data_IF_975513307179
#
_entry.id   IF_975513307179
#
_cell.length_a   1.000
_cell.length_b   1.000
_cell.length_c   1.000
_cell.angle_alpha   90.00
_cell.angle_beta   90.00
_cell.angle_gamma   90.00
#
_symmetry.space_group_name_H-M   'P 1'
#
loop_
_entity.id
_entity.type
_entity.pdbx_description
1 polymer ?
#
# COMPACT_ATOMS: atom_id res chain seq x y z
N UNK A 1 -23.11 -45.86 6.29
CA UNK A 1 -23.12 -44.44 6.01
C UNK A 1 -24.00 -44.24 4.97
N UNK A 2 -24.95 -44.91 4.63
CA UNK A 2 -26.03 -44.76 3.18
C UNK A 2 -27.73 -44.33 3.60
N UNK A 3 -27.84 -44.90 5.18
CA UNK A 3 -28.67 -44.14 6.06
C UNK A 3 -28.79 -42.82 6.31
N UNK A 4 -27.33 -42.33 7.14
CA UNK A 4 -27.05 -41.01 7.93
C UNK A 4 -26.94 -39.80 6.33
N UNK A 5 -26.29 -40.81 5.18
CA UNK A 5 -26.38 -39.68 4.08
C UNK A 5 -28.19 -39.42 3.67
N UNK A 6 -29.29 -40.32 3.49
CA UNK A 6 -30.00 -40.65 3.14
C UNK A 6 -31.12 -39.72 4.09
N UNK A 7 -30.84 -39.70 5.57
CA UNK A 7 -31.55 -38.96 6.08
C UNK A 7 -31.37 -37.69 6.58
N UNK A 8 -29.75 -37.28 6.42
CA UNK A 8 -29.56 -35.71 6.06
C UNK A 8 -29.96 -35.04 5.11
N UNK A 9 -29.96 -35.98 3.42
CA UNK A 9 -30.17 -35.37 2.16
C UNK A 9 -31.92 -34.87 2.64
N UNK A 10 -32.83 -35.91 3.06
CA UNK A 10 -34.09 -35.73 3.45
C UNK A 10 -34.50 -34.54 4.00
N UNK A 11 -33.55 -33.95 4.54
CA UNK A 11 -34.01 -32.62 5.76
C UNK A 11 -34.00 -33.11 6.96
N UNK A 12 -34.48 -34.43 7.53
CA UNK A 12 -34.66 -34.76 8.30
C UNK A 12 -33.66 -34.39 9.62
N UNK A 13 -32.59 -34.34 9.53
CA UNK A 13 -31.31 -33.74 9.98
C UNK A 13 -30.66 -32.61 9.53
N UNK A 14 -30.53 -31.38 10.22
CA UNK A 14 -30.17 -30.50 9.43
C UNK A 14 -28.75 -30.26 9.96
N UNK A 15 -28.17 -30.98 11.16
CA UNK A 15 -26.80 -30.62 11.88
C UNK A 15 -25.90 -31.99 11.88
N UNK A 16 -24.60 -32.44 11.31
CA UNK A 16 -24.23 -33.77 11.62
C UNK A 16 -22.65 -33.27 12.38
N UNK A 17 -22.72 -33.94 13.38
CA UNK A 17 -21.03 -33.99 14.44
C UNK A 17 -20.63 -35.34 14.06
N UNK A 18 -19.07 -35.16 14.01
CA UNK A 18 -18.25 -36.30 13.35
C UNK A 18 -17.04 -35.93 13.49
N UNK A 19 -16.42 -36.66 13.85
CA UNK A 19 -14.66 -36.78 13.18
C UNK A 19 -14.02 -37.14 12.03
N UNK A 20 -12.46 -36.30 12.28
CA UNK A 20 -12.16 -36.74 10.40
C UNK A 20 -12.33 -38.05 9.94
N UNK A 21 -11.62 -38.81 10.54
CA UNK A 21 -11.52 -40.53 10.94
C UNK A 21 -13.47 -41.00 10.20
N UNK A 22 -14.55 -40.37 10.77
CA UNK A 22 -16.03 -40.58 10.38
C UNK A 22 -16.30 -39.66 9.01
N UNK A 23 -16.14 -38.61 8.81
CA UNK A 23 -16.48 -37.83 7.92
C UNK A 23 -15.76 -37.83 6.77
N UNK A 24 -14.36 -37.57 6.89
CA UNK A 24 -13.30 -37.52 6.23
C UNK A 24 -13.00 -38.01 5.30
N UNK A 25 -13.24 -39.50 5.52
CA UNK A 25 -13.36 -40.36 3.97
C UNK A 25 -14.69 -41.00 3.85
N UNK A 26 -14.83 -40.40 2.59
CA UNK A 26 -15.63 -41.13 1.36
C UNK A 26 -17.03 -40.79 1.67
N UNK A 27 -17.47 -39.77 2.87
CA UNK A 27 -18.68 -39.19 3.01
C UNK A 27 -19.24 -38.45 2.13
N UNK A 28 -20.67 -38.72 1.34
CA UNK A 28 -20.95 -38.16 0.19
C UNK A 28 -22.55 -37.43 0.36
N UNK A 29 -22.60 -36.45 0.64
CA UNK A 29 -23.76 -35.24 0.61
C UNK A 29 -23.75 -34.72 -0.11
N UNK A 30 -24.29 -33.82 -1.60
CA UNK A 30 -24.02 -33.25 -2.47
C UNK A 30 -24.72 -31.86 -1.66
N UNK A 31 -25.78 -32.32 -0.93
CA UNK A 31 -27.08 -31.49 -0.34
C UNK A 31 -25.99 -30.44 0.92
N UNK A 32 -24.59 -31.03 1.59
CA UNK A 32 -24.00 -30.17 2.32
C UNK A 32 -24.09 -28.74 2.24
N UNK A 33 -24.83 -27.82 2.07
CA UNK A 33 -24.54 -25.88 2.56
C UNK A 33 -23.35 -25.26 3.34
N UNK A 34 -22.90 -26.60 4.65
CA UNK A 34 -22.04 -25.55 5.03
C UNK A 34 -20.79 -26.48 6.06
N UNK A 35 -19.97 -26.17 6.58
CA UNK A 35 -19.11 -26.94 7.04
C UNK A 35 -18.59 -26.52 8.53
N UNK A 36 -18.39 -25.96 9.70
CA UNK A 36 -17.63 -26.01 10.29
C UNK A 36 -16.31 -26.97 10.91
N UNK A 37 -15.41 -26.24 10.39
CA UNK A 37 -13.68 -27.08 10.84
C UNK A 37 -12.82 -26.35 12.29
N UNK A 38 -13.67 -27.32 12.82
CA UNK A 38 -12.87 -27.30 14.48
C UNK A 38 -11.76 -27.81 14.83
N UNK A 39 -10.91 -28.52 13.70
CA UNK A 39 -9.82 -29.26 13.36
C UNK A 39 -8.45 -28.76 13.42
N UNK A 40 -7.48 -28.86 13.88
CA UNK A 40 -6.20 -28.03 13.88
C UNK A 40 -5.15 -28.33 12.83
N UNK A 41 -5.42 -29.02 11.68
CA UNK A 41 -4.99 -29.72 10.68
C UNK A 41 -5.05 -28.16 9.39
N UNK A 42 -3.41 -27.68 9.03
CA UNK A 42 -3.05 -27.05 8.26
C UNK A 42 -2.81 -27.25 7.30
N UNK A 43 -2.36 -28.75 6.68
CA UNK A 43 -2.01 -29.01 5.44
C UNK A 43 -3.14 -29.24 4.77
N UNK A 44 -2.15 -28.37 3.07
CA UNK A 44 -3.15 -28.06 1.94
C UNK A 44 -4.15 -28.98 1.27
N UNK A 45 -3.89 -30.41 1.75
CA UNK A 45 -4.73 -31.65 1.53
C UNK A 45 -5.53 -31.79 2.30
N UNK A 46 -5.46 -31.55 3.39
CA UNK A 46 -6.00 -32.05 4.71
C UNK A 46 -7.62 -30.93 4.92
N UNK A 47 -7.10 -29.68 4.19
CA UNK A 47 -8.12 -28.68 4.26
C UNK A 47 -8.77 -28.57 2.94
N UNK A 48 -8.49 -28.59 2.01
CA UNK A 48 -9.05 -28.97 0.74
C UNK A 48 -9.79 -30.44 0.31
N UNK A 49 -9.43 -31.57 1.37
CA UNK A 49 -10.40 -32.88 1.79
C UNK A 49 -11.82 -32.22 2.49
N UNK A 50 -11.05 -31.72 3.82
CA UNK A 50 -12.67 -30.97 4.15
C UNK A 50 -13.13 -29.80 3.90
N UNK A 51 -13.21 -29.50 3.30
CA UNK A 51 -13.83 -28.60 2.52
C UNK A 51 -14.24 -28.91 1.15
N UNK A 52 -13.90 -29.81 0.46
CA UNK A 52 -13.91 -30.16 -0.66
C UNK A 52 -15.11 -30.84 -0.42
N UNK A 53 -15.72 -31.03 0.95
CA UNK A 53 -17.05 -32.17 1.19
C UNK A 53 -18.44 -31.01 1.06
N UNK A 54 -18.13 -29.77 1.72
CA UNK A 54 -19.43 -29.37 1.33
C UNK A 54 -19.64 -28.16 -0.19
N UNK A 55 -18.38 -28.31 -1.08
CA UNK A 55 -18.32 -26.98 -2.04
C UNK A 55 -18.72 -28.01 -2.91
N UNK A 56 -19.29 -29.58 -2.77
CA UNK A 56 -19.53 -30.12 -4.32
C UNK A 56 -20.82 -29.86 -4.87
N UNK A 57 -21.30 -29.46 -5.90
CA UNK A 57 -22.38 -29.43 -7.09
C UNK A 57 -23.46 -30.27 -6.24
N UNK A 58 -24.52 -29.85 -6.03
CA UNK A 58 -26.05 -30.54 -6.03
C UNK A 58 -26.77 -30.56 -7.51
N UNK A 59 -26.85 -31.59 -8.31
CA UNK A 59 -27.60 -31.85 -9.28
C UNK A 59 -28.97 -30.82 -9.10
N UNK A 60 -29.21 -30.91 -7.85
CA UNK A 60 -31.13 -30.85 -7.57
C UNK A 60 -31.13 -29.36 -7.29
N UNK A 61 -30.04 -28.20 -7.09
CA UNK A 61 -29.93 -26.97 -6.80
C UNK A 61 -28.33 -26.48 -7.48
N UNK A 62 -28.64 -25.84 -8.62
CA UNK A 62 -27.71 -25.34 -9.82
C UNK A 62 -27.00 -24.20 -8.77
N UNK A 63 -27.88 -23.55 -8.02
CA UNK A 63 -27.26 -22.03 -7.29
C UNK A 63 -26.99 -22.40 -5.61
N UNK A 64 -26.77 -23.43 -5.18
CA UNK A 64 -26.10 -23.97 -4.22
C UNK A 64 -24.36 -23.16 -3.77
N UNK A 65 -24.75 -22.65 -2.78
CA UNK A 65 -23.37 -22.25 -2.17
C UNK A 65 -22.98 -23.30 -1.05
N UNK A 66 -21.86 -23.15 -0.89
CA UNK A 66 -21.50 -23.62 0.82
C UNK A 66 -20.84 -22.55 1.62
N UNK A 67 -20.89 -22.93 2.68
CA UNK A 67 -20.64 -21.63 4.23
C UNK A 67 -19.31 -22.38 4.98
N UNK A 68 -17.97 -22.40 4.37
CA UNK A 68 -16.95 -22.76 5.16
C UNK A 68 -16.21 -21.77 6.59
N UNK A 69 -16.65 -22.60 7.49
CA UNK A 69 -16.19 -21.67 8.68
C UNK A 69 -15.50 -22.15 9.62
N UNK A 70 -14.55 -21.59 9.75
CA UNK A 70 -12.82 -21.67 11.24
C UNK A 70 -13.25 -20.84 12.06
N UNK A 71 -13.19 -21.86 13.01
CA UNK A 71 -13.29 -21.47 14.25
C UNK A 71 -11.68 -21.02 14.93
N UNK A 72 -11.46 -19.81 15.57
CA UNK A 72 -10.20 -19.47 16.08
C UNK A 72 -10.71 -18.63 17.62
N UNK A 73 -10.01 -19.09 17.95
CA UNK A 73 -9.73 -18.64 19.50
C UNK A 73 -8.24 -17.15 19.52
N UNK A 74 -8.52 -16.12 20.08
CA UNK A 74 -7.36 -15.17 20.02
C UNK A 74 -7.23 -14.91 21.70
N UNK A 75 -6.18 -14.58 22.28
CA UNK A 75 -6.15 -14.22 23.24
C UNK A 75 -4.54 -13.00 23.72
N UNK A 76 -5.06 -11.77 23.91
CA UNK A 76 -3.94 -10.73 23.67
C UNK A 76 -3.17 -10.27 24.33
N UNK A 77 -3.46 -11.33 25.88
CA UNK A 77 -2.75 -11.31 26.60
C UNK A 77 -1.79 -12.45 26.66
N UNK A 78 -1.93 -13.95 26.01
CA UNK A 78 -1.35 -14.68 26.26
C UNK A 78 -0.49 -14.88 25.80
N UNK A 79 1.04 -15.19 25.49
CA UNK A 79 2.48 -14.92 25.01
C UNK A 79 2.24 -16.11 23.67
N UNK A 80 1.39 -16.91 23.31
CA UNK A 80 0.57 -17.68 22.50
C UNK A 80 -0.82 -17.50 21.53
N UNK A 81 -1.00 -16.89 22.36
CA UNK A 81 -2.61 -16.46 22.32
C UNK A 81 -3.16 -16.00 20.80
N UNK A 82 -2.07 -16.39 19.87
CA UNK A 82 -2.23 -15.78 18.48
C UNK A 82 -2.23 -17.16 17.26
N UNK A 83 -1.79 -18.65 18.06
CA UNK A 83 -1.66 -19.80 17.62
C UNK A 83 -2.67 -19.74 16.54
N UNK A 84 -3.73 -19.75 16.78
CA UNK A 84 -5.16 -20.13 15.87
C UNK A 84 -5.49 -19.09 15.27
N UNK A 85 -4.92 -17.66 15.12
CA UNK A 85 -4.69 -17.44 13.89
C UNK A 85 -4.19 -17.49 13.21
N UNK A 86 -2.56 -17.96 13.38
CA UNK A 86 -1.64 -18.24 12.64
C UNK A 86 -2.53 -19.79 12.09
N UNK A 87 -3.13 -20.95 12.44
CA UNK A 87 -3.86 -22.24 12.00
C UNK A 87 -4.94 -20.99 10.96
N UNK A 88 -5.73 -20.08 11.39
CA UNK A 88 -6.31 -19.46 9.81
C UNK A 88 -6.15 -19.34 8.73
N UNK A 89 -4.73 -18.19 9.16
CA UNK A 89 -4.06 -18.09 7.79
C UNK A 89 -3.91 -19.17 7.17
N UNK A 90 -2.94 -20.34 7.83
CA UNK A 90 -2.34 -21.55 6.75
C UNK A 90 -3.73 -22.24 6.24
N UNK A 91 -4.51 -22.01 6.65
CA UNK A 91 -6.19 -23.00 6.29
C UNK A 91 -7.06 -21.62 4.68
N UNK A 92 -6.47 -20.38 5.09
CA UNK A 92 -7.04 -19.77 4.15
C UNK A 92 -5.75 -19.40 2.87
N UNK A 93 -4.79 -19.49 3.06
CA UNK A 93 -3.59 -19.58 2.14
C UNK A 93 -4.05 -20.68 0.70
N UNK A 94 -3.99 -19.89 -0.40
CA UNK A 94 -4.45 -20.64 -1.49
C UNK A 94 -5.68 -21.23 -1.83
N UNK A 95 -6.69 -20.89 -0.35
CA UNK A 95 -8.35 -20.85 -1.22
C UNK A 95 -9.08 -19.56 -1.17
N UNK A 96 -9.50 -19.32 -2.40
CA UNK A 96 -10.45 -18.08 -2.86
C UNK A 96 -11.59 -17.45 -2.36
N UNK A 97 -12.08 -16.59 -2.23
CA UNK A 97 -13.31 -16.49 -1.42
C UNK A 97 -14.04 -15.12 -2.33
N UNK A 98 -15.53 -14.79 -1.97
CA UNK A 98 -15.68 -13.46 -2.63
C UNK A 98 -15.38 -12.73 -1.50
N UNK A 99 -14.82 -11.70 -1.75
CA UNK A 99 -14.98 -10.52 -0.38
C UNK A 99 -16.17 -9.33 -0.54
N UNK A 100 -16.72 -8.54 0.51
CA UNK A 100 -17.58 -7.79 0.38
C UNK A 100 -18.09 -6.66 -0.81
N UNK A 101 -17.46 -6.61 -1.93
CA UNK A 101 -17.13 -6.82 -3.21
C UNK A 101 -17.32 -7.40 -4.55
N UNK A 102 -17.60 -8.16 -4.00
CA UNK A 102 -18.24 -9.37 -5.15
C UNK A 102 -16.28 -9.68 -5.85
N UNK A 103 -15.52 -9.39 -5.64
CA UNK A 103 -14.49 -9.87 -5.88
C UNK A 103 -13.68 -10.98 -5.16
N UNK A 104 -13.64 -12.00 -6.04
CA UNK A 104 -12.70 -13.25 -5.76
C UNK A 104 -11.04 -12.80 -5.38
N UNK A 105 -10.80 -13.05 -4.23
CA UNK A 105 -9.99 -13.04 -3.42
C UNK A 105 -9.37 -13.84 -2.35
N UNK A 106 -8.11 -13.70 -2.26
CA UNK A 106 -7.61 -15.20 -1.62
C UNK A 106 -6.88 -14.92 0.16
N UNK A 107 -6.78 -16.06 0.47
CA UNK A 107 -6.37 -15.59 1.66
C UNK A 107 -7.54 -15.35 2.93
N UNK A 108 -6.95 -14.76 4.43
CA UNK A 108 -8.23 -14.37 4.98
C UNK A 108 -9.09 -13.31 5.00
N UNK A 109 -8.42 -12.54 4.02
CA UNK A 109 -9.18 -10.88 3.11
C UNK A 109 -10.23 -11.05 2.76
N UNK A 110 -10.62 -12.65 2.39
CA UNK A 110 -12.10 -12.57 1.64
C UNK A 110 -12.93 -12.86 3.07
N UNK A 111 -12.61 -13.45 3.93
CA UNK A 111 -13.71 -13.21 5.76
C UNK A 111 -13.85 -12.16 5.93
N UNK A 112 -13.25 -11.48 6.12
CA UNK A 112 -13.56 -9.61 6.69
C UNK A 112 -12.17 -8.96 6.02
N UNK A 113 -12.86 -7.42 6.27
CA UNK A 113 -11.73 -6.35 4.90
C UNK A 113 -10.60 -6.73 6.41
N UNK A 114 -11.17 -6.36 7.61
CA UNK A 114 -9.92 -6.05 8.93
C UNK A 114 -9.25 -7.37 8.97
N UNK A 115 -9.46 -8.27 8.31
CA UNK A 115 -8.20 -9.67 8.63
C UNK A 115 -6.66 -9.24 8.06
N UNK A 116 -5.78 -9.51 8.64
CA UNK A 116 -4.57 -9.25 7.82
C UNK A 116 -3.06 -11.35 8.49
N UNK A 117 -2.79 -11.09 7.50
CA UNK A 117 -2.00 -12.86 7.81
C UNK A 117 -1.15 -12.42 8.75
N UNK A 118 -0.91 -11.57 9.49
CA UNK A 118 0.45 -11.30 10.15
C UNK A 118 -0.01 -10.63 11.28
N UNK A 119 -0.86 -10.11 11.76
CA UNK A 119 -1.45 -9.91 12.43
C UNK A 119 -3.42 -10.58 13.45
N UNK A 120 -3.80 -10.82 14.32
CA UNK A 120 -5.36 -10.53 14.28
C UNK A 120 -5.28 -9.66 14.54
N UNK A 121 -7.28 -9.17 14.04
CA UNK A 121 -7.14 -7.54 14.16
C UNK A 121 -7.77 -7.37 15.62
N UNK A 122 -6.94 -5.89 15.74
CA UNK A 122 -7.52 -5.51 16.99
C UNK A 122 -9.00 -4.87 17.56
N UNK A 123 -9.57 -4.95 16.25
CA UNK A 123 -11.35 -4.58 16.46
C UNK A 123 -11.93 -5.00 17.72
N UNK A 124 -13.14 -4.75 17.93
CA UNK A 124 -14.72 -5.40 18.26
C UNK A 124 -14.87 -6.79 17.52
N UNK A 125 -14.21 -7.64 18.11
CA UNK A 125 -14.26 -9.07 17.71
C UNK A 125 -15.97 -9.60 17.81
N UNK A 126 -16.60 -8.85 18.53
CA UNK A 126 -18.14 -9.50 18.49
C UNK A 126 -18.31 -8.61 16.99
N UNK A 127 -18.15 -7.07 17.15
CA UNK A 127 -19.11 -6.49 15.72
C UNK A 127 -18.65 -7.24 14.42
N UNK A 128 -17.19 -8.11 14.10
CA UNK A 128 -17.01 -8.46 13.49
C UNK A 128 -17.66 -9.85 13.05
N UNK A 129 -18.03 -10.69 13.82
CA UNK A 129 -18.74 -12.05 13.83
C UNK A 129 -20.07 -11.65 13.77
N UNK A 130 -20.63 -10.57 14.48
CA UNK A 130 -22.17 -9.98 14.06
C UNK A 130 -22.04 -10.17 12.72
N UNK A 131 -21.46 -9.54 11.99
CA UNK A 131 -21.37 -8.80 9.79
C UNK A 131 -21.21 -10.09 9.54
N UNK A 132 -19.98 -11.05 10.28
CA UNK A 132 -20.32 -12.16 9.32
C UNK A 132 -21.40 -13.07 8.98
N UNK A 133 -22.02 -13.77 10.66
CA UNK A 133 -23.11 -14.09 10.58
C UNK A 133 -24.53 -13.63 9.71
N UNK A 134 -24.46 -12.33 9.64
CA UNK A 134 -25.38 -11.48 8.83
C UNK A 134 -25.28 -11.68 7.04
N UNK A 135 -23.95 -11.78 6.57
CA UNK A 135 -23.76 -12.02 5.33
C UNK A 135 -23.81 -13.51 5.53
N UNK A 136 -23.29 -15.02 6.16
CA UNK A 136 -23.93 -15.78 5.88
C UNK A 136 -25.77 -16.55 5.86
N UNK A 137 -26.29 -15.43 6.29
CA UNK A 137 -27.95 -15.87 5.91
C UNK A 137 -28.04 -14.93 4.64
N UNK A 138 -27.46 -14.85 3.62
CA UNK A 138 -27.61 -14.10 2.59
C UNK A 138 -27.06 -15.04 1.62
N UNK A 139 -27.65 -16.25 1.32
CA UNK A 139 -26.98 -16.95 0.39
C UNK A 139 -27.28 -16.37 -0.88
N UNK A 140 -27.97 -15.85 -1.31
CA UNK A 140 -28.68 -15.27 -2.96
C UNK A 140 -27.42 -14.53 -3.45
N UNK A 141 -26.96 -13.36 -2.06
CA UNK A 141 -25.82 -12.48 -2.46
C UNK A 141 -24.85 -13.31 -2.91
N UNK A 142 -24.38 -14.34 -1.94
CA UNK A 142 -23.11 -15.12 -2.30
C UNK A 142 -22.86 -15.21 -3.57
N UNK A 143 -24.04 -16.55 -4.12
CA UNK A 143 -23.98 -16.56 -5.44
C UNK A 143 -23.95 -15.64 -6.10
N UNK A 144 -24.50 -15.01 -6.04
CA UNK A 144 -24.78 -13.26 -7.18
C UNK A 144 -22.92 -12.66 -6.82
N UNK A 145 -22.04 -12.68 -6.05
CA UNK A 145 -20.94 -12.12 -5.84
C UNK A 145 -19.68 -13.31 -6.03
N UNK A 146 -20.42 -14.43 -6.31
CA UNK A 146 -18.96 -15.49 -7.03
C UNK A 146 -20.04 -15.45 -8.39
N UNK A 147 -21.17 -14.77 -8.93
CA UNK A 147 -21.17 -14.83 -10.43
C UNK A 147 -21.55 -16.43 -11.01
N UNK A 148 -21.89 -17.32 -10.04
CA UNK A 148 -22.19 -18.59 -10.09
C UNK A 148 -22.88 -18.87 -11.67
N UNK A 149 -22.12 -19.19 -12.23
CA UNK A 149 -22.80 -19.42 -14.18
C UNK A 149 -22.04 -19.15 -14.79
N UNK A 150 -21.39 -17.69 -14.09
CA UNK A 150 -20.40 -17.69 -15.50
C UNK A 150 -19.39 -18.05 -16.06
N UNK A 151 -18.74 -17.43 -17.00
CA UNK A 151 -17.60 -18.41 -17.32
C UNK A 151 -16.32 -16.63 -16.62
N UNK A 152 -15.17 -17.96 -16.22
CA UNK A 152 -13.96 -17.33 -15.37
C UNK A 152 -13.01 -17.34 -16.41
N UNK A 153 -11.84 -16.66 -15.96
CA UNK A 153 -10.84 -17.21 -16.76
C UNK A 153 -9.88 -17.78 -15.78
N UNK A 154 -9.01 -19.02 -15.99
CA UNK A 154 -8.13 -19.48 -14.50
C UNK A 154 -6.76 -18.81 -13.99
N UNK A 155 -7.07 -17.51 -14.09
CA UNK A 155 -5.69 -16.58 -13.95
C UNK A 155 -5.89 -15.80 -12.59
N UNK A 156 -4.63 -16.18 -11.92
CA UNK A 156 -4.32 -15.32 -10.50
C UNK A 156 -3.88 -13.73 -10.55
N UNK A 157 -4.10 -13.07 -10.30
CA UNK A 157 -3.07 -11.29 -10.02
C UNK A 157 -3.45 -11.31 -9.01
N UNK A 158 -1.79 -11.01 -8.22
CA UNK A 158 -1.75 -10.46 -6.71
C UNK A 158 -1.86 -8.83 -7.26
N UNK A 159 -2.42 -8.27 -6.47
CA UNK A 159 -2.81 -6.90 -6.24
C UNK A 159 -2.65 -6.37 -4.55
N UNK A 160 -1.76 -5.11 -4.43
CA UNK A 160 -2.02 -4.53 -2.81
C UNK A 160 -3.41 -3.63 -2.59
N UNK A 161 -4.67 -3.70 -1.81
CA UNK A 161 -5.12 -3.12 -1.49
C UNK A 161 -4.76 -2.08 -0.79
N UNK A 162 -5.12 -0.28 -0.81
CA UNK A 162 -4.99 0.63 0.44
C UNK A 162 -6.12 1.05 0.77
N UNK A 163 -5.88 1.50 1.98
CA UNK A 163 -7.30 1.78 2.59
C UNK A 163 -6.86 2.89 3.16
N UNK A 164 -7.16 4.89 2.49
CA UNK A 164 -6.84 5.64 3.65
C UNK A 164 -7.45 5.64 4.96
N UNK A 165 -7.01 5.72 5.82
CA UNK A 165 -7.10 6.34 7.34
C UNK A 165 -8.16 8.01 7.71
N UNK A 166 -9.34 7.95 6.34
CA UNK A 166 -9.55 9.14 6.74
C UNK A 166 -10.92 9.07 7.01
N UNK A 167 -11.24 9.90 8.43
CA UNK A 167 -13.17 9.53 9.15
C UNK A 167 -13.87 10.18 7.63
N UNK A 168 -14.84 9.15 7.37
CA UNK A 168 -15.45 9.62 6.51
C UNK A 168 -16.98 10.48 7.07
N UNK A 169 -17.33 11.40 6.20
CA UNK A 169 -18.31 11.67 6.56
C UNK A 169 -19.52 10.72 6.17
N UNK A 170 -20.24 9.93 7.26
CA UNK A 170 -21.01 8.55 6.90
C UNK A 170 -22.43 8.79 5.99
N UNK A 171 -22.24 8.92 4.98
CA UNK A 171 -23.41 9.19 3.56
C UNK A 171 -24.52 8.18 4.09
N UNK A 172 -25.56 8.16 4.61
CA UNK A 172 -26.93 7.14 4.75
C UNK A 172 -26.91 6.68 3.55
N UNK A 173 -26.72 5.17 3.34
CA UNK A 173 -27.49 4.27 2.14
C UNK A 173 -28.89 4.94 1.36
N UNK A 174 -29.27 6.06 0.64
CA UNK A 174 -30.60 6.47 -0.34
C UNK A 174 -30.86 4.97 -0.87
N UNK A 175 -31.58 4.29 -0.52
CA UNK A 175 -32.62 3.36 -1.10
C UNK A 175 -32.90 2.92 -2.72
N UNK A 176 -31.86 3.76 -3.85
CA UNK A 176 -32.69 4.02 -5.16
C UNK A 176 -31.53 4.15 -5.80
N UNK A 177 -30.41 3.03 -5.88
CA UNK A 177 -29.14 3.02 -6.74
C UNK A 177 -28.89 1.62 -7.07
N UNK A 178 -29.48 1.09 -7.36
CA UNK A 178 -29.48 -0.89 -7.35
C UNK A 178 -28.98 -0.76 -8.97
N UNK A 179 -29.33 0.26 -9.82
CA UNK A 179 -28.87 -0.75 -11.36
C UNK A 179 -28.06 0.15 -11.95
N UNK A 180 -28.29 1.18 -12.02
CA UNK A 180 -27.41 2.54 -12.75
C UNK A 180 -25.85 2.74 -12.04
N UNK A 181 -25.59 2.46 -10.76
CA UNK A 181 -24.46 2.35 -10.41
C UNK A 181 -23.83 0.95 -10.83
N UNK A 182 -24.26 -0.02 -11.45
CA UNK A 182 -23.82 -1.08 -11.66
C UNK A 182 -22.86 -0.36 -13.58
N UNK A 183 -23.75 -0.08 -13.59
CA UNK A 183 -23.68 -0.19 -15.34
C UNK A 183 -22.25 0.98 -15.33
N UNK A 184 -22.21 2.34 -14.65
CA UNK A 184 -21.36 3.01 -14.50
C UNK A 184 -20.32 2.60 -14.01
N UNK A 185 -20.02 1.41 -13.34
CA UNK A 185 -18.71 0.93 -12.48
C UNK A 185 -18.35 0.13 -13.71
N UNK A 186 -19.17 -0.54 -14.66
CA UNK A 186 -18.52 -1.53 -15.98
C UNK A 186 -17.63 -0.49 -16.65
N UNK A 187 -18.84 0.52 -16.79
CA UNK A 187 -18.33 1.38 -17.71
C UNK A 187 -16.79 2.56 -17.32
N UNK A 188 -16.72 2.58 -16.04
CA UNK A 188 -15.49 2.97 -15.21
C UNK A 188 -14.41 1.83 -15.23
N UNK A 189 -14.69 0.48 -15.32
CA UNK A 189 -13.69 -0.14 -15.89
C UNK A 189 -12.83 -0.55 -16.97
N UNK A 190 -13.21 0.33 -17.86
CA UNK A 190 -12.34 1.01 -19.02
C UNK A 190 -12.02 2.38 -19.11
N UNK A 191 -11.90 2.72 -17.60
CA UNK A 191 -11.55 4.94 -17.48
C UNK A 191 -9.94 3.84 -17.40
N UNK A 192 -8.71 4.88 -18.21
CA UNK A 192 -7.25 4.53 -17.89
C UNK A 192 -7.29 4.70 -16.44
N UNK A 193 -6.22 3.74 -16.36
CA UNK A 193 -5.52 3.49 -14.82
C UNK A 193 -4.53 4.37 -14.59
N UNK A 194 -4.39 4.76 -13.43
CA UNK A 194 -3.44 5.34 -12.88
C UNK A 194 -1.92 5.16 -12.90
N UNK A 195 -1.36 5.95 -14.14
CA UNK A 195 -0.06 5.26 -14.59
C UNK A 195 0.75 6.02 -13.94
N UNK A 196 1.80 5.67 -12.77
CA UNK A 196 2.67 6.08 -11.82
C UNK A 196 3.86 6.92 -12.55
N UNK A 197 4.13 8.08 -12.24
CA UNK A 197 5.44 9.17 -12.81
C UNK A 197 6.46 9.37 -11.99
N UNK A 198 7.36 9.16 -12.16
CA UNK A 198 8.54 9.65 -11.35
C UNK A 198 8.50 11.05 -10.94
N UNK A 199 8.94 11.68 -9.89
CA UNK A 199 8.81 12.98 -8.93
C UNK A 199 9.99 13.90 -9.77
N UNK A 200 11.12 12.93 -10.42
CA UNK A 200 12.08 13.81 -10.66
C UNK A 200 11.90 13.92 -12.54
N UNK A 201 10.86 13.41 -13.17
CA UNK A 201 10.75 13.01 -14.68
C UNK A 201 11.57 14.84 -15.20
N UNK A 202 11.14 15.34 -14.40
CA UNK A 202 11.07 16.89 -15.53
C UNK A 202 12.97 17.44 -14.84
N UNK A 203 13.36 16.59 -14.36
CA UNK A 203 14.80 16.81 -13.99
C UNK A 203 14.73 16.79 -12.18
N UNK A 204 16.02 16.98 -11.32
CA UNK A 204 16.32 17.01 -10.40
C UNK A 204 16.06 19.14 -9.26
N UNK A 205 14.97 18.83 -8.22
CA UNK A 205 14.94 20.29 -7.63
C UNK A 205 16.59 21.10 -7.22
N UNK A 206 17.23 20.03 -7.51
CA UNK A 206 18.89 20.29 -6.83
C UNK A 206 19.43 20.99 -8.38
N UNK A 207 19.19 20.72 -8.98
CA UNK A 207 19.54 20.85 -10.85
C UNK A 207 18.99 22.09 -11.36
N UNK A 208 17.94 22.87 -10.60
CA UNK A 208 16.65 24.06 -11.38
C UNK A 208 17.87 24.54 -12.00
N UNK A 209 18.54 25.40 -11.02
CA UNK A 209 19.50 25.93 -11.73
C UNK A 209 20.79 25.52 -12.37
N UNK A 210 21.52 25.90 -13.14
CA UNK A 210 22.98 25.31 -13.91
C UNK A 210 23.99 25.57 -12.86
N UNK A 211 24.00 25.96 -11.39
CA UNK A 211 24.66 26.16 -10.46
C UNK A 211 23.95 25.52 -9.41
N UNK A 212 24.85 24.93 -8.08
CA UNK A 212 23.83 24.60 -7.10
C UNK A 212 24.03 25.95 -5.94
N UNK A 213 23.25 25.96 -5.55
CA UNK A 213 23.21 27.37 -4.78
C UNK A 213 23.79 26.93 -3.53
N UNK A 214 24.83 26.62 -3.02
CA UNK A 214 25.11 25.99 -1.90
C UNK A 214 25.71 27.40 -1.07
N UNK A 215 25.40 27.46 0.36
CA UNK A 215 25.38 28.16 0.78
C UNK A 215 26.99 29.44 1.04
N UNK A 216 28.51 28.99 0.68
CA UNK A 216 29.68 30.00 0.29
C UNK A 216 29.40 30.53 -1.61
N UNK A 217 28.65 29.89 -1.97
CA UNK A 217 28.03 30.84 -3.41
C UNK A 217 27.04 31.85 -3.10
N UNK A 218 26.12 31.83 -2.17
CA UNK A 218 25.25 33.22 -1.59
C UNK A 218 25.90 33.96 -0.57
N UNK A 219 27.18 33.49 -0.20
CA UNK A 219 27.66 34.37 0.53
C UNK A 219 28.45 35.14 -0.39
N UNK A 220 29.54 34.49 -1.07
CA UNK A 220 30.25 35.57 -2.46
C UNK A 220 29.53 36.44 -2.98
N UNK A 221 28.42 35.76 -3.53
CA UNK A 221 27.37 36.60 -4.48
C UNK A 221 26.72 37.73 -3.56
N UNK A 222 26.60 37.69 -2.20
CA UNK A 222 25.99 39.23 -1.36
C UNK A 222 27.22 39.46 -1.46
N UNK A 223 28.36 39.26 -1.39
CA UNK A 223 29.72 40.15 -0.59
C UNK A 223 30.14 40.78 -2.35
N UNK A 224 30.18 40.26 -3.13
CA UNK A 224 30.08 41.02 -4.16
C UNK A 224 29.53 42.15 -4.52
N UNK A 225 27.81 41.91 -4.33
CA UNK A 225 27.10 42.98 -4.47
C UNK A 225 27.90 44.23 -3.60
N UNK A 226 28.36 43.72 -1.87
CA UNK A 226 28.17 44.90 -1.43
C UNK A 226 29.19 45.53 -1.12
N UNK A 227 30.76 44.71 -1.89
CA UNK A 227 31.99 45.26 -2.24
C UNK A 227 31.60 46.17 -3.49
N UNK A 228 30.88 46.15 -4.60
CA UNK A 228 30.53 46.81 -5.47
C UNK A 228 29.11 48.17 -5.24
N UNK A 229 28.25 47.68 -4.12
CA UNK A 229 27.85 49.11 -3.59
C UNK A 229 28.83 50.12 -2.94
N UNK A 230 29.86 49.76 -2.15
CA UNK A 230 30.73 49.91 -1.34
C UNK A 230 31.74 50.81 -2.06
N UNK A 231 31.98 50.52 -3.61
CA UNK A 231 33.19 50.53 -4.64
C UNK A 231 32.63 51.84 -5.36
N UNK A 232 30.88 51.49 -5.35
CA UNK A 232 30.01 53.10 -6.34
C UNK A 232 30.06 54.06 -5.61
N UNK A 233 29.83 54.22 -4.31
CA UNK A 233 29.86 55.25 -3.21
C UNK A 233 31.23 56.09 -3.31
N UNK A 234 32.33 55.50 -3.00
CA UNK A 234 33.59 55.85 -3.11
C UNK A 234 34.27 56.58 -4.46
N UNK A 235 33.41 56.17 -5.59
CA UNK A 235 33.33 56.92 -6.67
C UNK A 235 32.67 58.12 -6.91
N UNK A 236 33.19 58.73 -8.08
CA UNK A 236 32.64 59.64 -9.19
C UNK A 236 32.24 59.51 -10.30
N UNK A 237 30.97 60.50 -11.04
CA UNK A 237 30.95 60.46 -12.23
C UNK A 237 29.89 59.25 -12.76
N UNK A 238 30.28 58.94 -14.08
CA UNK A 238 29.46 58.02 -14.85
C UNK A 238 29.84 56.14 -14.29
N UNK A 239 31.01 56.07 -13.14
CA UNK A 239 31.34 54.93 -12.84
C UNK A 239 30.72 54.75 -11.82
N UNK A 240 30.06 55.56 -10.69
CA UNK A 240 29.37 55.34 -9.95
C UNK A 240 28.17 54.73 -9.97
N UNK A 241 28.00 54.99 -11.26
CA UNK A 241 25.72 55.08 -11.81
C UNK A 241 26.29 53.15 -12.32
N UNK A 242 27.39 52.83 -12.65
CA UNK A 242 27.47 51.58 -13.41
C UNK A 242 27.53 50.96 -12.03
N UNK A 243 28.34 51.48 -11.30
CA UNK A 243 28.73 50.37 -10.24
C UNK A 243 27.71 49.79 -9.43
N UNK A 244 26.95 50.81 -9.25
CA UNK A 244 25.73 51.14 -8.48
C UNK A 244 24.43 50.28 -8.94
N UNK A 245 24.41 50.45 -10.15
CA UNK A 245 23.44 49.63 -10.82
C UNK A 245 23.65 48.12 -11.16
N UNK A 246 24.60 47.80 -11.13
CA UNK A 246 25.17 46.63 -10.98
C UNK A 246 25.03 46.12 -9.41
N UNK A 247 25.69 46.01 -8.03
CA UNK A 247 25.55 46.07 -7.26
C UNK A 247 23.87 46.17 -6.66
N UNK A 248 22.92 46.86 -7.21
CA UNK A 248 21.57 46.98 -6.64
C UNK A 248 21.11 45.62 -7.44
N UNK A 249 21.50 44.96 -8.82
CA UNK A 249 21.37 43.63 -9.76
C UNK A 249 21.22 42.68 -8.73
N UNK A 250 22.94 42.76 -8.59
CA UNK A 250 23.28 41.63 -7.78
C UNK A 250 22.54 41.50 -6.56
N UNK A 251 22.42 42.73 -5.85
CA UNK A 251 21.87 42.31 -4.11
C UNK A 251 19.99 42.05 -4.71
N UNK A 252 19.43 42.39 -5.49
CA UNK A 252 18.26 41.97 -6.00
C UNK A 252 17.89 40.47 -6.46
N UNK A 253 18.91 40.24 -7.35
CA UNK A 253 18.81 38.90 -8.08
C UNK A 253 18.75 37.59 -6.89
N UNK A 254 20.10 37.72 -6.16
CA UNK A 254 20.11 36.89 -5.11
C UNK A 254 18.65 36.46 -4.46
N UNK A 255 18.12 37.19 -3.38
CA UNK A 255 16.62 36.80 -3.10
C UNK A 255 15.36 36.61 -4.11
N UNK A 256 15.65 37.30 -5.25
CA UNK A 256 15.02 36.59 -6.17
C UNK A 256 15.14 35.23 -6.95
N UNK A 257 16.03 35.16 -7.18
CA UNK A 257 16.92 33.44 -7.38
C UNK A 257 16.41 32.10 -6.21
N UNK A 258 16.93 32.78 -4.95
CA UNK A 258 16.47 31.83 -4.01
C UNK A 258 14.69 32.01 -3.78
N UNK A 259 14.03 32.78 -3.90
CA UNK A 259 13.02 32.63 -3.64
C UNK A 259 12.13 32.08 -4.95
N UNK A 260 12.53 32.10 -6.17
CA UNK A 260 12.20 31.10 -7.02
C UNK A 260 12.27 29.69 -6.75
N UNK A 261 14.01 29.36 -6.59
CA UNK A 261 14.38 28.00 -6.05
C UNK A 261 13.28 27.36 -4.68
N UNK A 262 13.33 27.99 -3.88
CA UNK A 262 12.80 27.35 -2.42
C UNK A 262 11.14 27.51 -3.11
N UNK A 263 10.55 28.16 -3.39
CA UNK A 263 9.11 28.14 -4.48
C UNK A 263 8.94 26.41 -5.22
N UNK A 264 9.90 26.35 -6.20
CA UNK A 264 9.79 25.37 -6.86
C UNK A 264 10.45 23.81 -6.39
N UNK A 265 11.07 24.09 -4.82
CA UNK A 265 11.42 23.19 -3.74
C UNK A 265 10.07 22.55 -3.01
N UNK A 266 9.11 23.65 -2.72
CA UNK A 266 8.51 23.54 -1.83
C UNK A 266 7.15 22.87 -2.89
N UNK A 267 7.13 23.24 -4.18
CA UNK A 267 6.68 22.26 -5.04
C UNK A 267 6.28 20.83 -4.88
N UNK A 268 7.70 21.02 -5.07
CA UNK A 268 8.29 18.98 -4.92
C UNK A 268 8.55 18.68 -4.12
N UNK A 269 8.29 18.66 -2.62
CA UNK A 269 9.06 18.33 -1.32
C UNK A 269 7.44 18.62 -0.09
N UNK A 270 6.58 19.80 -0.74
CA UNK A 270 5.75 20.38 0.02
C UNK A 270 4.78 19.45 -0.07
N UNK A 271 4.62 18.38 -0.70
CA UNK A 271 3.43 17.48 -1.22
C UNK A 271 3.96 16.45 -0.92
N UNK A 272 3.33 15.54 0.06
CA UNK A 272 3.18 14.01 0.77
C UNK A 272 3.60 12.99 -1.20
N UNK A 273 4.31 12.00 -1.01
CA UNK A 273 4.91 10.72 -1.52
C UNK A 273 3.06 10.14 -2.02
N UNK A 274 2.39 10.14 -3.43
CA UNK A 274 1.49 9.26 -3.74
C UNK A 274 2.19 8.08 -3.26
N UNK A 275 1.06 7.28 -3.22
CA UNK A 275 1.34 5.44 -3.97
C UNK A 275 1.60 5.05 -4.74
N UNK A 276 1.05 5.84 -5.78
CA UNK A 276 1.40 5.91 -7.24
C UNK A 276 3.08 5.62 -7.42
N UNK A 277 4.00 6.77 -6.45
CA UNK A 277 5.40 7.16 -6.92
C UNK A 277 6.00 6.03 -6.16
N UNK A 278 5.54 5.55 -5.36
CA UNK A 278 5.61 4.23 -4.03
C UNK A 278 5.81 2.97 -4.76
N UNK A 279 4.78 2.86 -5.42
CA UNK A 279 4.64 1.64 -6.58
C UNK A 279 5.46 1.68 -7.11
N UNK A 280 5.65 2.69 -8.11
CA UNK A 280 6.83 3.03 -9.14
C UNK A 280 8.11 2.68 -8.82
N UNK A 281 8.78 3.56 -7.61
CA UNK A 281 9.84 2.90 -6.73
C UNK A 281 10.47 1.95 -6.75
N UNK A 282 9.35 1.00 -6.18
CA UNK A 282 9.29 -0.84 -5.81
C UNK A 282 9.31 -1.66 -7.20
N UNK A 283 8.67 -1.26 -8.09
CA UNK A 283 8.76 -1.64 -9.05
C UNK A 283 9.95 -1.63 -10.08
N UNK A 284 10.27 -0.06 -10.12
CA UNK A 284 11.81 0.19 -10.86
C UNK A 284 12.72 -0.77 -10.11
N UNK A 285 12.53 -0.40 -8.91
CA UNK A 285 14.34 -1.32 -7.93
C UNK A 285 13.52 -3.03 -8.03
N UNK A 286 12.94 -3.41 -8.56
CA UNK A 286 12.91 -4.78 -8.34
C UNK A 286 13.22 -5.16 -10.20
N UNK A 287 13.12 -4.53 -11.10
CA UNK A 287 13.23 -4.81 -12.38
C UNK A 287 14.81 -4.41 -12.31
N UNK A 288 15.21 -3.28 -12.06
CA UNK A 288 16.78 -3.04 -12.20
C UNK A 288 17.69 -4.11 -11.03
N UNK A 289 17.16 -5.13 -10.61
CA UNK A 289 17.64 -5.55 -9.60
C UNK A 289 17.57 -7.13 -10.29
N UNK A 290 16.70 -6.88 -11.37
CA UNK A 290 16.53 -8.79 -12.27
C UNK A 290 15.58 -9.58 -11.70
N UNK A 291 14.82 -8.95 -10.33
CA UNK A 291 13.79 -9.42 -9.31
C UNK A 291 12.49 -9.60 -9.68
N UNK A 292 12.36 -9.13 -11.37
CA UNK A 292 11.24 -8.97 -11.79
C UNK A 292 11.04 -8.63 -13.11
N UNK A 293 10.55 -9.05 -14.22
CA UNK A 293 10.78 -9.20 -15.61
C UNK A 293 9.88 -7.89 -16.07
N UNK A 294 9.34 -6.75 -14.96
CA UNK A 294 8.65 -5.39 -15.54
C UNK A 294 9.13 -4.41 -14.76
N UNK A 295 8.96 -3.58 -15.30
CA UNK A 295 8.87 -1.86 -14.49
C UNK A 295 8.15 -1.13 -14.10
N UNK A 296 8.31 -0.24 -13.87
CA UNK A 296 7.26 0.59 -13.35
C UNK A 296 6.58 1.05 -14.05
N UNK A 297 6.68 0.86 -15.53
CA UNK A 297 5.92 1.12 -16.82
C UNK A 297 4.51 0.08 -16.77
N UNK A 298 4.90 -1.57 -16.28
CA UNK A 298 3.72 -2.18 -15.95
C UNK A 298 3.04 -1.52 -14.66
N UNK A 299 3.22 -1.25 -13.56
CA UNK A 299 1.96 -0.70 -12.88
C UNK A 299 1.19 -0.48 -13.35
N UNK A 300 -0.34 -1.17 -13.03
CA UNK A 300 -1.44 -0.92 -13.07
C UNK A 300 -2.33 -0.33 -11.71
N UNK A 301 -3.01 1.08 -11.61
CA UNK A 301 -3.60 1.23 -10.25
C UNK A 301 -5.30 1.94 -10.81
N UNK A 302 -6.18 1.38 -9.68
CA UNK A 302 -7.72 1.45 -9.97
C UNK A 302 -8.20 1.76 -8.55
N UNK A 303 -8.78 2.52 -8.78
CA UNK A 303 -9.54 3.00 -7.65
C UNK A 303 -10.78 2.35 -7.77
N UNK A 304 -11.07 1.19 -6.53
CA UNK A 304 -12.87 0.47 -6.71
C UNK A 304 -14.07 1.53 -6.05
N UNK A 305 -15.16 1.09 -6.17
CA UNK A 305 -16.08 1.73 -5.71
C UNK A 305 -16.54 1.76 -4.36
N UNK A 306 -15.56 1.55 -3.67
CA UNK A 306 -15.92 1.96 -2.28
C UNK A 306 -14.40 3.03 -1.58
N UNK A 307 -13.81 2.93 -2.87
CA UNK A 307 -12.76 4.65 -2.81
C UNK A 307 -11.21 3.79 -2.36
N UNK A 308 -11.45 2.67 -2.61
CA UNK A 308 -9.62 2.13 -2.66
C UNK A 308 -8.77 2.22 -2.75
N UNK A 309 -7.99 2.21 -3.07
CA UNK A 309 -6.67 2.48 -4.19
C UNK A 309 -6.04 0.78 -4.13
N UNK A 310 -6.52 0.56 -5.02
CA UNK A 310 -5.63 -0.99 -5.88
C UNK A 310 -4.56 -0.84 -6.66
N UNK A 311 -3.51 -1.99 -6.44
CA UNK A 311 -2.78 -1.53 -6.87
C UNK A 311 -1.94 -2.77 -7.46
N UNK A 312 -1.42 -3.04 -8.93
CA UNK A 312 -0.86 -4.25 -9.45
C UNK A 312 0.12 -4.03 -10.51
N UNK A 313 1.30 -5.07 -10.87
CA UNK A 313 2.26 -5.16 -11.80
C UNK A 313 1.81 -6.05 -12.71
N UNK A 314 1.49 -5.33 -13.71
CA UNK A 314 1.22 -6.38 -15.22
C UNK A 314 2.46 -7.30 -16.11
N UNK A 315 2.50 -8.37 -14.58
CA UNK A 315 4.10 -9.42 -15.29
C UNK A 315 3.41 -10.64 -14.70
N UNK A 316 4.80 -11.55 -14.86
CA UNK A 316 4.66 -13.19 -14.52
C UNK A 316 4.29 -12.95 -12.99
N UNK A 317 3.66 -14.13 -12.60
CA UNK A 317 3.38 -13.97 -11.29
C UNK A 317 4.35 -14.03 -10.16
N UNK A 318 5.58 -14.44 -10.46
CA UNK A 318 6.73 -14.43 -9.69
C UNK A 318 6.99 -12.88 -9.25
N UNK A 319 6.90 -12.02 -10.71
CA UNK A 319 7.14 -10.72 -10.18
C UNK A 319 6.13 -10.26 -9.53
N UNK A 320 4.95 -10.29 -10.01
CA UNK A 320 3.53 -9.64 -9.27
C UNK A 320 3.45 -9.90 -7.89
N UNK A 321 4.00 -11.36 -7.25
CA UNK A 321 3.95 -11.74 -6.14
C UNK A 321 5.27 -10.28 -5.61
N UNK A 322 6.46 -10.65 -5.90
CA UNK A 322 7.45 -10.01 -5.33
C UNK A 322 7.18 -8.48 -5.09
N UNK A 323 6.51 -7.42 -6.40
CA UNK A 323 6.09 -6.75 -5.90
C UNK A 323 5.07 -6.22 -4.96
N UNK A 324 4.10 -7.03 -4.88
CA UNK A 324 2.82 -7.04 -4.16
C UNK A 324 2.97 -7.06 -2.42
N UNK A 325 4.58 -8.12 -2.15
CA UNK A 325 4.54 -8.02 -0.98
C UNK A 325 5.73 -6.83 -0.59
N UNK A 326 6.45 -6.34 -1.79
CA UNK A 326 7.18 -4.94 -1.50
C UNK A 326 6.30 -3.91 -1.41
N UNK A 327 5.22 -3.62 -1.77
CA UNK A 327 5.01 -2.56 -2.26
C UNK A 327 4.04 -2.42 -0.90
N UNK A 328 3.13 -3.66 -0.66
CA UNK A 328 2.91 -3.03 1.25
C UNK A 328 3.61 -3.64 2.36
N UNK A 329 4.94 -4.08 2.47
CA UNK A 329 6.08 -3.57 3.43
C UNK A 329 6.36 -1.99 3.34
N UNK A 330 6.42 -1.71 2.23
CA UNK A 330 6.63 -0.10 1.67
C UNK A 330 5.85 1.14 2.51
N UNK A 331 4.65 0.29 2.54
CA UNK A 331 3.24 1.24 2.56
C UNK A 331 2.73 1.34 3.97
N UNK A 332 2.99 0.21 4.74
CA UNK A 332 2.89 -0.54 6.20
C UNK A 332 2.99 0.16 7.26
N UNK A 333 3.12 0.40 8.18
CA UNK A 333 3.86 1.11 9.84
C UNK A 333 5.28 0.37 9.61
N UNK A 334 6.35 1.18 10.24
CA UNK A 334 7.55 0.38 9.96
C UNK A 334 7.38 -0.73 11.34
N UNK A 335 7.76 -1.92 10.97
CA UNK A 335 8.32 -3.20 11.69
C UNK A 335 9.70 -3.13 11.86
N UNK A 336 10.17 -4.02 11.93
CA UNK A 336 12.01 -4.53 12.12
C UNK A 336 12.54 -4.49 10.65
N UNK A 337 12.67 -3.68 9.55
CA UNK A 337 13.78 -3.53 8.66
C UNK A 337 14.89 -3.64 8.91
N UNK A 338 15.72 -4.09 8.01
CA UNK A 338 17.11 -4.04 7.76
C UNK A 338 18.09 -2.98 7.86
N UNK A 339 16.79 -2.47 6.93
CA UNK A 339 17.52 -0.35 6.02
C UNK A 339 16.51 -0.03 6.40
N UNK A 340 16.57 1.65 6.82
CA UNK A 340 15.81 2.61 6.62
C UNK A 340 16.19 3.76 5.55
N UNK A 341 14.95 4.09 4.07
CA UNK A 341 15.38 5.10 4.13
C UNK A 341 14.96 6.07 4.67
N UNK A 342 15.27 7.23 3.75
CA UNK A 342 15.10 8.89 4.05
C UNK A 342 13.99 9.18 2.79
N UNK A 343 12.64 9.76 3.01
CA UNK A 343 11.61 10.42 2.30
C UNK A 343 11.76 11.84 2.63
N UNK A 344 12.80 12.88 1.35
CA UNK A 344 12.36 13.92 1.83
C UNK A 344 11.27 14.98 1.77
N UNK A 345 11.19 15.92 2.96
CA UNK A 345 9.57 16.57 2.73
C UNK A 345 10.41 17.67 2.86
N UNK A 346 9.57 18.59 2.62
CA UNK A 346 9.57 20.33 3.36
C UNK A 346 8.00 20.59 3.82
N UNK A 347 8.04 21.26 5.24
CA UNK A 347 7.30 21.73 6.25
C UNK A 347 6.25 22.49 5.49
N UNK A 348 5.18 22.66 5.74
CA UNK A 348 4.11 23.66 4.96
C UNK A 348 4.46 24.92 5.22
N UNK A 349 4.23 25.80 4.34
CA UNK A 349 4.92 26.93 3.64
C UNK A 349 3.96 27.94 4.91
N UNK A 350 4.93 28.05 6.21
CA UNK A 350 3.83 29.61 6.33
C UNK A 350 3.74 30.72 5.93
N UNK A 351 2.72 31.83 5.81
CA UNK A 351 2.18 32.92 5.28
C UNK A 351 2.70 34.14 6.35
N UNK A 352 3.02 35.48 5.36
CA UNK A 352 3.87 36.02 5.39
C UNK A 352 5.01 36.78 5.22
N UNK A 353 5.89 37.17 5.88
CA UNK A 353 7.18 37.77 6.02
C UNK A 353 8.11 36.72 6.24
N UNK A 354 7.76 35.36 7.58
CA UNK A 354 8.52 34.55 7.84
C UNK A 354 8.15 33.74 7.06
N UNK A 355 7.18 33.53 5.71
CA UNK A 355 6.94 32.60 5.19
C UNK A 355 7.88 33.06 4.27
N UNK A 356 8.27 34.45 3.63
CA UNK A 356 9.09 34.31 2.48
C UNK A 356 10.70 34.32 2.73
N UNK A 357 10.82 34.60 3.99
CA UNK A 357 12.35 34.39 4.53
C UNK A 357 12.72 32.69 4.68
N UNK A 358 11.42 31.79 5.06
CA UNK A 358 11.70 30.65 5.01
C UNK A 358 11.58 29.74 3.72
N UNK A 359 11.00 30.13 2.56
CA UNK A 359 11.23 30.04 1.25
C UNK A 359 12.55 30.48 0.81
N UNK A 360 13.11 31.58 1.10
CA UNK A 360 14.34 31.95 0.91
C UNK A 360 15.36 30.88 1.39
N UNK A 361 15.78 30.34 2.64
CA UNK A 361 15.98 29.72 3.21
C UNK A 361 16.22 27.99 2.76
N UNK A 362 14.87 27.66 1.47
CA UNK A 362 14.74 26.89 1.69
C UNK A 362 15.60 26.56 -0.23
N UNK A 363 15.77 28.06 -0.24
CA UNK A 363 16.64 27.97 -1.82
C UNK A 363 17.67 27.44 -2.03
N UNK A 364 18.05 27.36 -0.49
CA UNK A 364 19.69 27.11 -0.35
C UNK A 364 19.84 25.31 -0.18
N UNK A 365 20.79 25.00 -0.78
CA UNK A 365 20.70 23.50 -1.19
C UNK A 365 20.73 22.15 -0.72
N UNK A 366 19.74 22.02 0.43
CA UNK A 366 19.83 20.84 1.07
C UNK A 366 18.53 20.94 2.19
N UNK A 367 17.77 21.76 2.40
CA UNK A 367 16.37 22.38 3.33
C UNK A 367 15.78 20.72 3.53
N UNK A 368 15.29 20.26 2.55
CA UNK A 368 14.80 19.14 2.13
C UNK A 368 15.11 17.90 3.24
N UNK A 369 16.25 17.96 3.12
CA UNK A 369 17.13 16.82 4.42
C UNK A 369 16.88 16.90 5.43
N UNK A 370 16.37 18.25 6.31
CA UNK A 370 16.52 18.51 7.87
C UNK A 370 15.63 17.21 8.68
N UNK A 371 14.64 16.94 8.28
CA UNK A 371 13.60 16.51 9.23
C UNK A 371 12.88 15.60 7.65
N UNK A 372 13.68 14.21 7.75
CA UNK A 372 13.31 13.27 6.39
C UNK A 372 12.16 12.55 7.43
N UNK A 373 11.05 12.09 6.64
CA UNK A 373 10.29 10.20 6.91
C UNK A 373 10.95 9.83 6.78
N UNK A 374 10.74 8.59 7.57
CA UNK A 374 11.60 7.29 7.50
C UNK A 374 10.82 6.35 7.03
N UNK A 375 11.34 5.61 6.19
CA UNK A 375 10.41 4.17 5.41
C UNK A 375 10.99 2.90 5.54
N UNK A 376 10.63 1.82 5.87
CA UNK A 376 11.22 1.02 5.56
C UNK A 376 11.66 0.43 4.10
N UNK A 377 13.28 -0.31 4.05
CA UNK A 377 13.60 -0.80 2.84
C UNK A 377 12.92 -2.26 3.26
N UNK A 378 11.63 -2.49 2.23
CA UNK A 378 10.93 -4.09 1.64
C UNK A 378 12.13 -5.30 1.83
N UNK A 379 11.83 -6.03 2.58
CA UNK A 379 12.79 -7.48 2.90
C UNK A 379 13.47 -7.77 2.00
N UNK A 380 12.31 -7.87 0.32
CA UNK A 380 13.76 -8.40 -0.82
C UNK A 380 14.60 -7.81 -1.25
N UNK A 381 14.39 -6.41 -1.22
CA UNK A 381 15.37 -5.08 -1.56
C UNK A 381 16.60 -4.92 -0.05
N UNK A 382 16.20 -5.43 1.15
CA UNK A 382 17.09 -5.12 2.27
C UNK A 382 17.57 -6.43 2.23
N UNK A 383 18.04 -7.26 1.81
CA UNK A 383 18.24 -8.53 1.98
C UNK A 383 19.96 -7.98 2.12
N UNK A 384 20.96 -7.46 1.09
CA UNK A 384 21.97 -7.11 1.00
C UNK A 384 22.73 -5.14 1.21
N UNK A 385 23.26 -4.74 1.21
CA UNK A 385 23.51 -3.74 0.96
C UNK A 385 23.21 -2.94 -0.24
N UNK A 386 23.80 -3.50 -1.32
CA UNK A 386 24.22 -3.65 -2.61
C UNK A 386 22.18 -3.41 -3.21
N UNK A 387 21.82 -4.05 -2.47
CA UNK A 387 20.01 -3.68 -2.84
C UNK A 387 19.78 -3.03 -2.47
N UNK A 388 20.00 -2.49 -0.88
CA UNK A 388 19.20 -1.40 -0.49
C UNK A 388 19.75 -0.16 -1.68
N UNK A 389 21.12 -0.17 -1.53
CA UNK A 389 21.85 1.21 -2.63
C UNK A 389 21.06 1.35 -3.57
N UNK A 390 20.55 0.31 -4.63
CA UNK A 390 19.95 0.05 -5.78
C UNK A 390 18.61 0.36 -5.95
N UNK A 391 17.80 -0.20 -4.35
CA UNK A 391 16.26 0.94 -4.03
C UNK A 391 16.53 2.35 -3.80
N UNK A 392 17.83 2.69 -2.96
CA UNK A 392 17.91 3.90 -2.49
C UNK A 392 17.79 4.73 -3.68
N UNK A 393 18.54 4.05 -4.67
CA UNK A 393 18.81 5.11 -6.20
C UNK A 393 17.17 5.28 -6.87
N UNK A 394 17.06 3.95 -7.31
CA UNK A 394 15.17 3.91 -7.42
C UNK A 394 14.22 4.90 -6.51
N UNK A 395 14.43 4.84 -5.75
CA UNK A 395 13.35 6.36 -4.44
C UNK A 395 13.91 7.36 -4.51
N UNK A 396 15.16 7.82 -4.58
CA UNK A 396 15.88 9.21 -5.01
C UNK A 396 15.16 9.68 -6.35
N UNK A 397 15.24 8.87 -7.27
CA UNK A 397 14.29 9.19 -8.92
C UNK A 397 12.73 9.90 -8.52
N UNK A 398 12.22 8.69 -8.05
CA UNK A 398 10.85 8.85 -8.14
C UNK A 398 10.20 9.33 -6.72
N UNK A 399 11.20 9.65 -5.76
CA UNK A 399 10.53 10.56 -4.59
C UNK A 399 11.00 11.37 -4.06
N UNK A 400 12.48 11.14 -4.23
CA UNK A 400 14.00 12.17 -3.35
C UNK A 400 14.21 11.65 -2.17
N UNK A 401 15.44 11.30 -1.80
CA UNK A 401 15.61 10.64 -0.87
C UNK A 401 17.29 10.22 -0.83
N UNK A 402 17.53 9.33 0.30
CA UNK A 402 19.14 9.22 0.62
C UNK A 402 19.47 7.95 0.61
N UNK A 403 20.46 8.11 0.83
CA UNK A 403 21.46 6.45 1.25
C UNK A 403 20.48 6.04 2.42
N UNK A 404 20.71 4.48 2.20
CA UNK A 404 19.97 3.29 3.13
C UNK A 404 20.80 3.48 4.54
N UNK A 405 20.15 4.19 5.47
CA UNK A 405 20.52 4.20 7.13
C UNK A 405 20.40 2.06 7.44
N UNK A 406 21.71 1.74 7.73
CA UNK A 406 21.59 0.30 8.75
C UNK A 406 21.02 -0.43 10.32
N UNK A 407 20.00 -0.24 10.36
CA UNK A 407 19.11 -0.28 11.40
C UNK A 407 19.94 -1.23 12.57
N UNK A 408 21.00 -1.68 12.15
CA UNK A 408 21.90 -2.47 13.42
C UNK A 408 23.03 -1.48 13.55
N UNK A 409 23.36 -1.09 13.18
CA UNK A 409 24.52 0.23 13.61
C UNK A 409 24.01 1.40 14.40
N UNK A 410 24.85 1.59 15.18
CA UNK A 410 24.20 2.03 16.71
C UNK A 410 23.36 3.59 16.25
N UNK A 411 23.76 4.45 15.01
CA UNK A 411 23.05 5.33 14.99
C UNK A 411 21.66 5.33 13.97
N UNK A 412 21.85 4.17 13.27
CA UNK A 412 20.25 3.48 12.99
C UNK A 412 19.64 2.17 13.92
N UNK A 413 20.00 2.14 14.60
CA UNK A 413 19.27 1.52 15.99
C UNK A 413 18.66 2.43 16.78
N UNK A 414 19.24 3.83 16.72
CA UNK A 414 18.67 5.15 18.03
C UNK A 414 17.20 5.30 16.95
N UNK A 415 17.08 5.90 15.21
CA UNK A 415 16.10 6.15 14.41
C UNK A 415 15.35 4.84 14.82
N UNK A 416 15.64 3.82 14.53
CA UNK A 416 14.43 2.61 14.24
C UNK A 416 13.78 2.58 15.52
N UNK A 417 14.40 2.98 16.51
CA UNK A 417 13.67 3.08 18.11
C UNK A 417 12.77 4.31 18.21
N UNK A 418 13.06 5.51 17.43
CA UNK A 418 12.09 6.81 17.67
C UNK A 418 10.84 6.51 16.44
N UNK A 419 10.82 5.94 15.32
CA UNK A 419 9.98 5.72 13.98
C UNK A 419 9.41 4.15 14.06
N UNK A 420 9.63 3.73 15.06
CA UNK A 420 9.49 1.81 14.88
C UNK A 420 7.87 2.27 15.65
N UNK A 421 7.04 1.37 14.39
CA UNK A 421 5.29 0.98 15.05
C UNK A 421 4.79 2.67 14.51
N UNK A 422 5.11 3.56 14.15
CA UNK A 422 4.37 4.64 13.02
C UNK A 422 4.25 4.42 11.90
N UNK A 423 3.32 4.68 11.43
CA UNK A 423 2.50 5.05 10.24
C UNK A 423 3.21 6.30 9.20
N UNK A 424 4.03 5.96 8.15
CA UNK A 424 4.97 7.00 7.60
C UNK A 424 3.82 7.78 6.45
N UNK A 425 2.89 7.32 6.43
CA UNK A 425 1.66 7.70 5.56
C UNK A 425 0.25 7.94 5.91
N UNK A 426 0.08 7.40 7.29
CA UNK A 426 -1.34 7.28 7.32
C UNK A 426 -1.78 6.53 6.82
N UNK A 427 -1.78 5.70 6.26
CA UNK A 427 -2.02 4.12 5.40
C UNK A 427 -2.15 3.06 5.81
N UNK A 428 -3.73 2.02 5.75
CA UNK A 428 -4.00 0.64 6.06
C UNK A 428 -3.33 0.09 5.06
N UNK A 429 -2.40 -0.36 4.65
CA UNK A 429 -2.22 -1.35 3.68
C UNK A 429 -2.80 -3.01 3.71
N UNK A 430 -3.10 -3.58 2.71
CA UNK A 430 -3.90 -4.41 2.97
C UNK A 430 -3.27 -5.54 1.40
N UNK A 431 -2.55 -6.60 1.38
CA UNK A 431 -2.23 -7.12 0.40
C UNK A 431 -3.17 -8.17 0.16
N UNK A 432 -3.88 -8.43 -1.16
CA UNK A 432 -4.27 -9.37 -1.73
C UNK A 432 -4.16 -10.04 -2.62
N UNK A 433 -4.84 -11.34 -3.06
CA UNK A 433 -4.57 -11.67 -4.59
C UNK A 433 -6.23 -11.90 -4.79
N UNK A 434 -5.97 -12.12 -6.53
CA UNK A 434 -7.10 -11.69 -7.01
C UNK A 434 -7.29 -12.75 -8.06
N UNK A 435 -8.32 -13.49 -8.60
CA UNK A 435 -8.57 -14.40 -9.35
C UNK A 435 -9.73 -13.69 -10.59
N UNK A 436 -8.85 -13.39 -11.88
CA UNK A 436 -10.06 -13.30 -13.12
C UNK A 436 -10.93 -13.53 -13.62
#
# INVERSE_FOLDING_TARGET
MPYVTSFFTSGSAQVLVGTRALLGEGWDAPAVTGLIDLTTATTPTAVTQTRGRALREDPNWAQKVALNWTVVCISPDHPRGGQDWGRLVRKHDGFFGTDSSGEIVDGVAHIDPAFSPFHPPEDDIDAINARMITRAQARTEVAQRWNVGADYRDEELRTVRIVADHPRPEIAPTKNASDGARAAADAAAGAEGIIPRPRHRDGDPGKILPVTLRMPIVIVWATVGLVMAATAVLSSGAAAWILGIIAVGLLLSLPCVLTIAGGRRHRIYGVTPTVAQIAGAVAEALHSLELSSSGADAVRMRIDARGDLRCHLDADPASAEAFALALDEAVSPIGDPRYLLPCWQLPRRAHGLRGWWTQLRWGTGTAQKADPIWVGVPAVLGTKKERAVAFAAAWDTWIGGGEPIYTRSPGGAGILAAVRGGDPWSMTSVLRMRWR
#
